data_IF_465790627223
#
_entry.id   IF_465790627223
#
_cell.length_a   1.000
_cell.length_b   1.000
_cell.length_c   1.000
_cell.angle_alpha   90.00
_cell.angle_beta   90.00
_cell.angle_gamma   90.00
#
_symmetry.space_group_name_H-M   'P 1'
#
loop_
_entity.id
_entity.type
_entity.pdbx_description
1 polymer ?
#
# COMPACT_ATOMS: atom_id res chain seq x y z
N UNK A 1 15.03 36.47 -25.16
CA UNK A 1 14.71 35.93 -23.60
C UNK A 1 13.58 35.03 -23.74
N UNK A 2 14.20 33.89 -23.24
CA UNK A 2 12.72 32.59 -23.01
C UNK A 2 12.14 33.15 -21.77
N UNK A 3 10.44 33.39 -21.66
CA UNK A 3 9.39 33.27 -21.25
C UNK A 3 9.27 32.32 -20.11
N UNK A 4 10.10 32.61 -18.74
CA UNK A 4 9.98 31.10 -17.77
C UNK A 4 8.19 31.61 -17.17
N UNK A 5 7.83 30.55 -17.15
CA UNK A 5 6.42 30.38 -16.23
C UNK A 5 6.56 29.67 -15.07
N UNK A 6 6.77 30.47 -13.82
CA UNK A 6 6.71 30.10 -12.68
C UNK A 6 6.29 29.00 -12.15
N UNK A 7 4.90 28.76 -12.38
CA UNK A 7 3.97 27.87 -11.74
C UNK A 7 4.34 26.72 -12.64
N UNK A 8 5.48 26.04 -13.71
CA UNK A 8 5.47 25.30 -14.34
C UNK A 8 6.60 24.34 -13.04
N UNK A 9 7.63 25.36 -12.36
CA UNK A 9 8.83 25.43 -11.59
C UNK A 9 7.89 24.15 -10.76
N UNK A 10 7.96 22.70 -10.49
CA UNK A 10 7.65 22.26 -9.51
C UNK A 10 8.66 20.97 -8.84
N UNK A 11 8.77 20.79 -7.38
CA UNK A 11 9.48 20.35 -6.63
C UNK A 11 8.31 19.59 -5.60
N UNK A 12 8.44 19.00 -5.12
CA UNK A 12 7.96 18.37 -3.96
C UNK A 12 8.90 17.66 -3.00
N UNK A 13 9.10 16.97 -1.76
CA UNK A 13 10.11 16.95 -1.02
C UNK A 13 9.92 15.69 -0.61
N UNK A 14 9.11 15.21 -1.37
CA UNK A 14 8.38 13.55 -1.18
C UNK A 14 8.42 12.63 -2.33
N UNK A 15 8.00 11.60 -2.24
CA UNK A 15 7.55 10.32 -3.17
C UNK A 15 8.67 10.90 -4.36
N UNK A 16 8.20 10.23 -5.92
CA UNK A 16 8.21 10.43 -6.93
C UNK A 16 9.75 11.19 -7.45
N UNK A 17 9.68 12.56 -6.39
CA UNK A 17 10.53 13.99 -6.78
C UNK A 17 11.78 13.76 -5.62
N UNK A 18 11.68 12.67 -4.89
CA UNK A 18 12.57 12.76 -3.82
C UNK A 18 12.95 11.57 -3.18
N UNK A 19 13.24 10.07 -3.38
CA UNK A 19 13.16 9.33 -2.58
C UNK A 19 15.23 8.57 -2.35
N UNK A 20 14.76 7.66 -1.32
CA UNK A 20 16.53 6.94 -1.24
C UNK A 20 15.97 5.85 -2.19
N UNK A 21 17.41 4.82 -2.41
CA UNK A 21 17.26 3.98 -3.32
C UNK A 21 17.97 2.68 -2.03
N UNK A 22 18.11 1.50 -2.45
CA UNK A 22 18.13 0.58 -1.55
C UNK A 22 19.32 0.33 -1.57
N UNK A 23 20.19 0.74 -2.40
CA UNK A 23 21.48 0.93 -1.96
C UNK A 23 22.48 2.29 -1.36
N UNK A 24 21.41 3.20 -0.51
CA UNK A 24 21.35 4.26 0.17
C UNK A 24 22.09 5.68 -1.06
N UNK A 25 21.65 5.33 -2.46
CA UNK A 25 21.56 6.61 -3.16
C UNK A 25 20.15 7.18 -2.77
N UNK A 26 20.43 8.53 -3.26
CA UNK A 26 19.27 9.37 -3.59
C UNK A 26 19.06 10.19 -4.83
N UNK A 27 17.77 9.88 -5.01
CA UNK A 27 17.20 10.70 -5.93
C UNK A 27 16.22 11.75 -6.04
N UNK A 28 16.79 12.69 -6.84
CA UNK A 28 15.91 14.28 -6.68
C UNK A 28 15.03 14.15 -8.28
N UNK A 29 14.54 14.43 -7.93
CA UNK A 29 13.54 15.07 -9.66
C UNK A 29 12.82 16.31 -9.28
N UNK A 30 12.84 17.17 -10.52
CA UNK A 30 12.25 18.59 -10.90
C UNK A 30 11.52 18.72 -12.14
N UNK A 31 10.26 18.78 -11.93
CA UNK A 31 9.45 19.22 -13.51
C UNK A 31 9.90 20.74 -13.80
N UNK A 32 9.91 21.10 -14.90
CA UNK A 32 10.06 22.75 -15.17
C UNK A 32 8.96 22.78 -16.66
N UNK A 33 8.67 23.90 -17.11
CA UNK A 33 7.84 24.28 -18.30
C UNK A 33 9.24 23.96 -19.08
N UNK A 34 8.55 23.36 -20.59
CA UNK A 34 9.28 22.75 -21.49
C UNK A 34 10.17 23.71 -22.13
N UNK A 35 11.57 23.13 -22.20
CA UNK A 35 12.75 23.76 -23.02
C UNK A 35 13.14 25.05 -22.47
N UNK A 36 12.25 25.57 -21.02
CA UNK A 36 12.76 26.98 -20.75
C UNK A 36 13.64 27.37 -19.90
N UNK A 37 14.56 25.96 -19.28
CA UNK A 37 15.71 26.23 -18.88
C UNK A 37 16.91 25.41 -19.86
N UNK A 38 18.11 25.80 -20.20
CA UNK A 38 19.22 25.28 -20.47
C UNK A 38 19.71 24.83 -19.63
N UNK A 39 19.90 24.58 -18.40
CA UNK A 39 20.97 23.92 -17.34
C UNK A 39 20.16 23.29 -16.35
N UNK A 40 20.36 22.43 -15.56
CA UNK A 40 19.25 22.26 -14.16
C UNK A 40 20.57 21.68 -13.49
N UNK A 41 20.38 21.96 -11.74
CA UNK A 41 21.32 21.36 -10.87
C UNK A 41 20.82 21.42 -9.88
N UNK A 42 21.03 20.61 -9.02
CA UNK A 42 21.11 20.33 -7.76
C UNK A 42 22.28 20.64 -6.72
N UNK A 43 21.99 21.14 -5.91
CA UNK A 43 23.04 21.45 -4.90
C UNK A 43 22.79 20.96 -3.58
N UNK A 44 23.66 20.08 -3.47
CA UNK A 44 23.82 19.31 -1.76
C UNK A 44 24.48 19.50 -0.96
N UNK A 45 24.13 19.31 0.17
CA UNK A 45 25.51 19.24 1.30
C UNK A 45 24.79 18.33 2.46
N UNK A 46 25.55 18.44 3.78
CA UNK A 46 24.87 17.78 5.18
C UNK A 46 24.25 19.12 5.94
N UNK A 47 22.72 18.60 6.57
CA UNK A 47 22.35 19.37 7.80
C UNK A 47 23.32 19.78 8.61
N UNK A 48 24.87 19.68 8.58
CA UNK A 48 25.24 19.99 9.82
C UNK A 48 26.77 20.90 9.27
N UNK A 49 26.41 20.89 7.75
CA UNK A 49 27.80 21.88 7.32
C UNK A 49 27.98 23.54 7.02
N UNK A 50 27.27 23.86 8.00
CA UNK A 50 26.69 25.50 8.46
C UNK A 50 27.87 26.23 9.09
N UNK A 51 28.16 27.65 8.78
CA UNK A 51 27.73 28.18 7.78
C UNK A 51 27.78 28.57 6.32
N UNK A 52 28.79 27.80 5.74
CA UNK A 52 29.18 27.32 4.48
C UNK A 52 28.66 26.61 3.82
N UNK A 53 27.25 26.53 3.31
CA UNK A 53 26.68 25.29 2.83
C UNK A 53 26.53 24.96 1.37
N UNK A 54 26.27 26.36 1.12
CA UNK A 54 26.09 27.02 -0.27
C UNK A 54 28.17 26.73 -1.19
N UNK A 55 28.88 27.07 -0.12
CA UNK A 55 29.91 27.36 -0.98
C UNK A 55 30.79 25.87 -0.85
N UNK A 56 30.17 24.75 0.17
CA UNK A 56 30.92 23.57 -0.06
C UNK A 56 29.72 22.74 -0.07
N UNK A 57 28.55 22.92 -1.00
CA UNK A 57 27.60 21.71 -1.95
C UNK A 57 28.08 21.29 -2.89
N UNK A 58 28.04 19.82 -2.95
CA UNK A 58 28.45 18.98 -4.24
C UNK A 58 27.37 19.38 -5.06
N UNK A 59 27.67 20.19 -6.19
CA UNK A 59 26.77 20.38 -7.74
C UNK A 59 26.94 19.20 -8.02
N UNK A 60 25.28 18.95 -8.30
CA UNK A 60 25.03 17.48 -9.12
C UNK A 60 24.26 18.34 -10.60
N UNK A 61 24.45 18.22 -11.78
CA UNK A 61 23.96 18.26 -12.87
C UNK A 61 22.58 17.06 -12.93
N UNK A 62 21.74 17.63 -13.18
CA UNK A 62 20.15 17.29 -13.47
C UNK A 62 20.04 17.18 -15.11
N UNK A 63 19.68 15.78 -15.38
CA UNK A 63 19.12 14.82 -16.96
C UNK A 63 17.77 15.11 -17.16
N UNK A 64 17.41 16.05 -18.44
CA UNK A 64 15.92 15.14 -18.54
C UNK A 64 16.19 14.31 -18.88
N UNK A 65 15.09 13.53 -18.15
CA UNK A 65 14.28 11.81 -18.02
C UNK A 65 12.87 11.73 -18.76
N UNK A 66 11.91 12.58 -18.47
CA UNK A 66 10.86 12.83 -19.37
C UNK A 66 10.68 14.02 -19.74
N UNK A 67 9.48 14.33 -20.88
CA UNK A 67 9.16 15.20 -21.62
C UNK A 67 7.99 15.23 -22.46
N UNK A 68 6.73 16.19 -21.81
CA UNK A 68 5.47 16.25 -22.27
C UNK A 68 5.59 17.07 -23.22
N UNK A 69 3.58 17.86 -23.53
CA UNK A 69 3.76 18.52 -24.63
C UNK A 69 4.33 20.12 -23.97
N UNK A 70 3.80 20.26 -22.33
CA UNK A 70 3.93 21.52 -21.76
C UNK A 70 5.46 21.43 -20.82
N UNK A 71 6.08 20.26 -20.84
CA UNK A 71 7.16 19.71 -19.45
C UNK A 71 8.28 19.49 -19.71
N UNK A 72 9.14 19.15 -18.90
CA UNK A 72 10.25 18.78 -18.60
C UNK A 72 10.69 18.27 -17.28
N UNK A 73 10.86 16.75 -17.00
CA UNK A 73 11.15 16.36 -15.42
C UNK A 73 13.03 15.98 -15.74
N UNK A 74 13.66 16.80 -15.05
CA UNK A 74 14.82 16.86 -14.75
C UNK A 74 15.06 15.49 -13.64
N UNK A 75 16.27 14.62 -13.53
CA UNK A 75 16.22 13.63 -13.04
C UNK A 75 17.91 13.86 -12.26
N UNK A 76 18.36 13.47 -11.20
CA UNK A 76 19.48 12.74 -10.62
C UNK A 76 19.59 12.27 -9.59
N UNK A 77 20.52 11.02 -9.47
CA UNK A 77 21.09 10.07 -9.01
C UNK A 77 22.14 10.30 -8.46
N UNK A 78 22.68 10.44 -7.02
CA UNK A 78 23.75 10.36 -6.33
C UNK A 78 23.95 9.92 -4.75
N UNK A 79 25.18 9.31 -4.74
CA UNK A 79 25.39 8.81 -3.44
C UNK A 79 26.03 9.87 -2.39
N UNK A 80 25.18 10.03 -1.23
CA UNK A 80 25.27 11.35 -0.58
C UNK A 80 26.15 11.14 0.15
N UNK A 81 26.73 11.84 0.84
CA UNK A 81 28.16 11.86 1.34
C UNK A 81 27.46 11.49 3.30
N UNK A 82 25.95 12.10 3.42
CA UNK A 82 25.86 12.29 4.83
C UNK A 82 24.31 11.81 4.52
N UNK A 83 23.47 11.31 5.24
CA UNK A 83 22.11 10.84 5.32
C UNK A 83 21.20 11.72 5.69
N UNK A 84 21.59 13.07 5.68
CA UNK A 84 21.08 14.06 5.98
C UNK A 84 21.18 15.40 5.72
N UNK A 85 20.41 15.71 4.77
CA UNK A 85 20.86 16.45 3.36
C UNK A 85 20.34 17.47 3.61
N UNK A 86 20.31 18.45 3.10
CA UNK A 86 19.90 19.90 2.81
C UNK A 86 20.29 19.84 0.95
N UNK A 87 20.01 20.50 0.20
CA UNK A 87 19.30 20.72 -0.89
C UNK A 87 18.77 21.66 -1.14
N UNK A 88 19.07 22.29 -2.77
CA UNK A 88 17.83 23.55 -3.41
C UNK A 88 18.24 22.93 -4.52
N UNK A 89 17.69 23.37 -5.92
CA UNK A 89 17.99 23.78 -6.91
C UNK A 89 18.01 24.78 -7.80
N UNK A 90 19.47 24.88 -8.49
CA UNK A 90 19.80 26.42 -9.25
C UNK A 90 19.31 25.59 -10.99
N UNK A 91 18.64 26.60 -11.70
CA UNK A 91 18.61 26.37 -12.68
C UNK A 91 18.77 27.69 -13.88
N UNK A 92 19.00 27.57 -14.93
CA UNK A 92 20.15 28.94 -15.90
C UNK A 92 19.11 28.61 -16.92
N UNK A 93 18.29 29.84 -17.48
CA UNK A 93 17.70 30.35 -19.00
C UNK A 93 18.18 31.42 -19.16
N UNK A 94 19.22 31.20 -20.08
CA UNK A 94 19.67 31.96 -20.99
C UNK A 94 21.10 32.97 -20.23
N UNK A 95 20.75 34.40 -19.88
CA UNK A 95 21.80 34.98 -18.63
C UNK A 95 20.74 34.85 -17.15
N UNK A 96 19.76 34.02 -17.09
CA UNK A 96 19.32 34.27 -16.05
C UNK A 96 19.51 32.93 -15.31
N UNK A 97 19.62 33.66 -13.50
CA UNK A 97 19.74 32.25 -12.77
C UNK A 97 18.40 32.52 -11.89
N UNK A 98 17.82 31.00 -11.64
CA UNK A 98 17.18 30.77 -10.71
C UNK A 98 17.24 29.91 -9.34
N UNK A 99 16.60 30.05 -8.56
CA UNK A 99 16.80 28.85 -7.27
C UNK A 99 15.87 28.82 -6.84
N UNK A 100 15.45 27.50 -6.81
CA UNK A 100 14.33 26.86 -5.90
C UNK A 100 14.70 26.09 -4.94
N UNK A 101 14.32 26.38 -3.66
CA UNK A 101 14.13 25.72 -2.24
C UNK A 101 12.66 25.56 -1.42
N UNK A 102 13.10 25.64 -0.44
CA UNK A 102 11.51 25.21 0.23
C UNK A 102 10.73 26.82 0.04
N UNK A 103 11.21 27.92 0.27
CA UNK A 103 10.72 28.81 0.05
C UNK A 103 9.83 29.27 -0.89
N UNK A 104 10.28 28.96 -1.95
CA UNK A 104 10.34 28.68 -3.44
C UNK A 104 11.24 28.98 -4.40
N UNK A 105 10.83 29.20 -5.64
CA UNK A 105 11.49 29.60 -6.57
C UNK A 105 11.45 31.51 -6.81
N UNK A 106 13.24 31.57 -6.40
CA UNK A 106 13.71 33.24 -6.53
C UNK A 106 14.56 33.25 -8.24
N UNK A 107 14.55 34.72 -8.48
CA UNK A 107 15.49 35.25 -9.70
C UNK A 107 16.86 35.70 -8.97
N UNK A 108 17.71 35.19 -9.80
CA UNK A 108 18.79 35.65 -9.04
C UNK A 108 20.00 34.50 -8.35
N UNK A 109 21.31 35.18 -8.56
CA UNK A 109 22.51 34.17 -7.83
C UNK A 109 22.44 34.19 -6.46
N UNK A 110 21.66 35.13 -6.05
CA UNK A 110 22.07 35.15 -4.50
C UNK A 110 21.47 34.26 -3.88
N UNK A 111 22.12 33.43 -3.35
CA UNK A 111 22.09 32.08 -2.25
C UNK A 111 21.57 32.49 -0.43
N UNK A 112 20.39 32.05 0.21
CA UNK A 112 20.02 32.77 1.30
C UNK A 112 21.23 32.40 2.20
N UNK A 113 21.20 33.07 2.75
CA UNK A 113 22.87 33.16 3.93
C UNK A 113 21.72 31.95 5.08
N UNK A 114 20.94 31.71 4.80
CA UNK A 114 20.05 30.95 6.05
C UNK A 114 19.41 29.62 5.43
N UNK A 115 20.13 28.57 5.64
CA UNK A 115 20.06 27.08 5.35
C UNK A 115 18.88 26.75 6.22
N UNK A 116 17.92 27.41 6.52
CA UNK A 116 16.70 26.78 6.92
C UNK A 116 15.81 26.85 5.67
N UNK A 117 16.01 27.61 4.77
CA UNK A 117 14.87 27.99 3.35
C UNK A 117 15.30 26.64 2.59
N UNK A 118 16.66 25.96 2.41
CA UNK A 118 16.70 24.89 1.58
C UNK A 118 15.83 23.20 2.51
N UNK A 119 15.23 22.83 1.00
CA UNK A 119 14.82 21.75 1.35
C UNK A 119 15.92 20.67 1.96
N UNK A 120 15.32 19.74 3.19
CA UNK A 120 15.85 18.91 3.94
C UNK A 120 15.36 17.42 4.25
N UNK A 121 16.31 16.39 3.79
CA UNK A 121 15.72 15.11 3.80
C UNK A 121 16.71 13.95 4.63
N UNK A 122 16.23 13.67 5.57
CA UNK A 122 16.74 12.54 6.63
C UNK A 122 16.36 11.43 6.34
N UNK A 123 16.86 10.41 5.85
CA UNK A 123 16.78 9.35 6.11
C UNK A 123 17.81 8.46 7.10
N UNK A 124 17.06 7.79 8.01
CA UNK A 124 17.90 7.62 9.23
C UNK A 124 17.80 5.76 8.70
N UNK A 125 16.97 5.91 8.63
CA UNK A 125 16.51 4.03 8.01
C UNK A 125 16.11 4.04 6.71
N UNK A 126 17.35 2.48 6.37
CA UNK A 126 16.71 2.03 4.92
C UNK A 126 15.19 1.91 4.43
N UNK A 127 14.24 2.73 3.92
CA UNK A 127 13.43 2.19 3.18
C UNK A 127 13.40 0.93 2.73
N UNK A 128 12.89 -0.02 3.59
CA UNK A 128 12.42 -1.83 3.03
C UNK A 128 12.32 -1.70 1.83
N UNK A 129 13.13 -2.13 0.77
CA UNK A 129 12.73 -2.41 -0.57
C UNK A 129 11.41 -3.40 -0.72
N UNK A 130 10.46 -2.34 -1.21
CA UNK A 130 9.69 -3.98 -1.96
C UNK A 130 10.13 -5.44 -2.43
N UNK A 131 9.99 -6.50 -1.89
CA UNK A 131 10.25 -7.76 -1.71
C UNK A 131 10.67 -7.86 -3.31
N UNK A 132 11.80 -8.67 -3.74
CA UNK A 132 12.40 -8.58 -4.86
C UNK A 132 11.12 -9.46 -5.87
N UNK A 133 10.82 -10.19 -5.48
CA UNK A 133 9.59 -11.22 -6.03
C UNK A 133 8.32 -10.25 -6.76
N UNK A 134 8.06 -9.42 -5.92
CA UNK A 134 7.31 -9.06 -6.20
C UNK A 134 6.98 -8.02 -7.08
N UNK A 135 8.31 -7.15 -7.26
CA UNK A 135 9.07 -6.19 -8.77
C UNK A 135 8.44 -6.90 -9.99
N UNK A 136 7.51 -6.09 -10.73
CA UNK A 136 7.06 -6.56 -12.38
C UNK A 136 6.66 -8.18 -11.85
N UNK A 137 5.79 -9.01 -11.28
CA UNK A 137 5.58 -10.06 -11.26
C UNK A 137 3.46 -9.56 -11.80
N UNK A 138 3.46 -10.95 -12.25
CA UNK A 138 2.51 -10.73 -12.87
C UNK A 138 1.47 -11.66 -11.55
N UNK A 139 0.32 -10.92 -11.02
CA UNK A 139 -0.85 -11.02 -10.19
C UNK A 139 -1.91 -11.57 -10.94
N UNK A 140 -2.48 -12.37 -10.33
CA UNK A 140 -3.95 -12.87 -10.43
C UNK A 140 -4.58 -13.10 -9.30
N UNK A 141 -5.89 -12.17 -9.40
CA UNK A 141 -6.73 -11.94 -8.90
C UNK A 141 -8.02 -13.49 -8.97
N UNK A 142 -8.02 -14.08 -7.81
CA UNK A 142 -9.10 -15.18 -7.81
C UNK A 142 -10.38 -14.89 -6.69
N UNK A 143 -11.34 -14.80 -7.16
CA UNK A 143 -12.34 -14.87 -6.65
C UNK A 143 -12.84 -16.51 -5.90
N UNK A 144 -12.94 -16.98 -4.73
CA UNK A 144 -12.84 -18.08 -5.16
C UNK A 144 -13.80 -18.93 -4.86
N UNK A 145 -15.54 -18.55 -4.80
CA UNK A 145 -16.21 -18.76 -5.01
C UNK A 145 -16.53 -19.25 -6.55
N UNK A 146 -16.38 -17.79 -7.75
CA UNK A 146 -16.91 -18.03 -8.77
C UNK A 146 -15.50 -18.24 -9.53
N UNK A 147 -14.20 -19.33 -9.08
CA UNK A 147 -13.54 -20.12 -9.96
C UNK A 147 -13.70 -21.45 -10.56
N UNK A 148 -13.27 -21.92 -9.39
CA UNK A 148 -13.71 -23.38 -9.82
C UNK A 148 -14.08 -23.78 -8.87
N UNK A 149 -14.46 -25.16 -9.23
CA UNK A 149 -14.74 -26.23 -8.10
C UNK A 149 -14.18 -27.60 -8.08
N UNK A 150 -13.78 -27.40 -7.08
CA UNK A 150 -13.07 -28.82 -7.08
C UNK A 150 -13.48 -30.25 -7.37
N UNK A 151 -12.60 -31.17 -7.88
CA UNK A 151 -13.42 -32.48 -7.81
C UNK A 151 -13.01 -33.23 -6.12
N UNK A 152 -14.62 -33.73 -6.85
CA UNK A 152 -15.46 -34.22 -5.04
C UNK A 152 -16.25 -33.60 -4.14
N UNK A 153 -16.33 -31.95 -4.67
CA UNK A 153 -16.41 -31.23 -4.09
C UNK A 153 -18.44 -31.23 -4.19
N UNK A 154 -19.12 -31.06 -2.64
CA UNK A 154 -20.29 -31.24 -2.70
C UNK A 154 -21.07 -30.42 -3.67
N UNK A 155 -21.98 -30.75 -4.62
CA UNK A 155 -23.11 -30.17 -5.13
C UNK A 155 -24.03 -29.50 -4.73
N UNK A 156 -24.76 -28.62 -4.26
CA UNK A 156 -26.51 -28.04 -3.75
C UNK A 156 -26.68 -27.56 -4.68
N UNK A 157 -28.12 -27.98 -4.38
CA UNK A 157 -29.17 -27.17 -5.21
C UNK A 157 -29.20 -25.72 -5.26
N UNK A 158 -29.08 -25.15 -4.35
CA UNK A 158 -28.98 -23.88 -4.55
C UNK A 158 -27.84 -23.08 -5.05
N UNK A 159 -26.77 -23.26 -5.61
CA UNK A 159 -25.66 -23.36 -6.49
C UNK A 159 -25.97 -22.48 -7.91
N UNK A 160 -25.77 -21.99 -8.44
CA UNK A 160 -26.04 -21.32 -9.79
C UNK A 160 -24.88 -22.29 -11.15
N UNK A 161 -25.69 -22.08 -11.66
CA UNK A 161 -24.55 -22.81 -12.65
C UNK A 161 -23.65 -22.38 -13.41
N UNK A 162 -22.62 -22.99 -13.90
CA UNK A 162 -21.18 -21.87 -14.39
C UNK A 162 -21.34 -21.72 -15.48
N UNK A 163 -23.02 -21.80 -16.17
CA UNK A 163 -23.23 -21.22 -17.79
C UNK A 163 -24.05 -19.94 -17.63
N UNK A 164 -24.43 -19.58 -15.94
CA UNK A 164 -25.03 -18.30 -15.80
C UNK A 164 -24.13 -17.26 -15.87
N UNK A 165 -25.65 -16.19 -16.95
CA UNK A 165 -24.76 -15.10 -17.43
C UNK A 165 -25.37 -13.74 -16.24
N UNK A 166 -26.15 -14.26 -15.07
CA UNK A 166 -26.59 -13.34 -13.98
C UNK A 166 -25.21 -13.52 -12.84
N UNK A 167 -24.89 -12.56 -12.22
CA UNK A 167 -23.88 -12.65 -11.38
C UNK A 167 -24.37 -11.65 -10.43
N UNK A 168 -24.93 -11.63 -9.27
CA UNK A 168 -25.04 -11.01 -8.40
C UNK A 168 -24.65 -11.58 -6.57
N UNK A 169 -24.45 -10.34 -5.97
CA UNK A 169 -23.94 -10.79 -4.72
C UNK A 169 -24.22 -11.55 -3.83
N UNK A 170 -25.29 -12.51 -4.13
CA UNK A 170 -26.24 -13.17 -3.04
C UNK A 170 -25.94 -14.32 -3.90
N UNK A 171 -25.42 -14.59 -5.22
CA UNK A 171 -25.30 -15.91 -6.02
C UNK A 171 -23.95 -16.74 -5.57
N UNK A 172 -23.90 -17.64 -5.56
CA UNK A 172 -23.26 -19.02 -5.67
C UNK A 172 -22.61 -19.70 -6.39
N UNK A 173 -21.49 -19.91 -6.82
CA UNK A 173 -21.16 -20.91 -7.77
C UNK A 173 -20.68 -22.25 -7.03
N UNK A 174 -20.19 -22.05 -5.94
CA UNK A 174 -19.54 -23.46 -4.94
C UNK A 174 -17.69 -23.28 -6.01
N UNK A 175 -17.22 -22.53 -6.37
CA UNK A 175 -15.88 -22.48 -6.26
C UNK A 175 -14.92 -22.64 -4.76
N UNK A 176 -13.89 -23.00 -4.66
CA UNK A 176 -13.32 -23.47 -3.63
C UNK A 176 -11.95 -23.25 -3.50
N UNK A 177 -10.89 -23.53 -2.66
CA UNK A 177 -9.72 -23.93 -2.45
C UNK A 177 -8.93 -25.08 -3.44
N UNK A 178 -9.82 -26.16 -2.99
CA UNK A 178 -9.28 -27.24 -4.09
C UNK A 178 -9.68 -26.91 -5.07
N UNK A 179 -10.32 -25.82 -5.82
CA UNK A 179 -10.50 -25.79 -7.11
C UNK A 179 -9.35 -24.90 -7.56
N UNK A 180 -8.92 -24.08 -6.70
CA UNK A 180 -7.63 -23.40 -7.03
C UNK A 180 -6.35 -23.88 -7.18
N UNK A 181 -6.30 -25.29 -6.42
CA UNK A 181 -5.12 -25.96 -6.00
C UNK A 181 -5.00 -27.08 -7.30
N UNK A 182 -5.96 -26.98 -7.97
CA UNK A 182 -6.18 -28.01 -9.37
C UNK A 182 -5.94 -27.20 -9.98
N UNK A 183 -6.20 -25.88 -10.26
CA UNK A 183 -6.10 -24.99 -11.57
C UNK A 183 -4.38 -24.65 -11.31
N UNK A 184 -3.77 -24.48 -10.56
CA UNK A 184 -1.93 -24.33 -10.55
C UNK A 184 -1.18 -24.37 -12.04
N UNK A 185 -1.68 -25.36 -12.32
CA UNK A 185 -0.93 -25.55 -13.60
C UNK A 185 -1.47 -24.37 -14.72
N UNK A 186 -2.90 -24.43 -15.01
CA UNK A 186 -3.20 -23.37 -15.81
C UNK A 186 -2.38 -22.11 -15.43
N UNK A 187 -2.38 -21.52 -14.32
CA UNK A 187 -2.00 -20.64 -13.88
C UNK A 187 -0.61 -20.28 -14.43
N UNK A 188 -0.05 -21.39 -14.01
CA UNK A 188 1.32 -21.69 -13.98
C UNK A 188 1.83 -21.35 -15.86
N UNK A 189 1.25 -21.97 -16.86
CA UNK A 189 0.72 -22.02 -18.15
C UNK A 189 0.71 -20.22 -18.40
N UNK A 190 -0.21 -19.71 -17.90
CA UNK A 190 -0.49 -18.18 -18.10
C UNK A 190 0.72 -17.23 -17.58
N UNK A 191 1.31 -18.00 -17.05
CA UNK A 191 2.30 -16.81 -16.35
C UNK A 191 2.30 -16.27 -15.19
N UNK A 192 1.30 -16.88 -14.42
CA UNK A 192 1.07 -16.29 -12.97
C UNK A 192 2.25 -16.36 -11.99
N UNK A 193 2.83 -15.57 -11.59
CA UNK A 193 3.57 -15.62 -10.50
C UNK A 193 3.18 -15.06 -8.93
N UNK A 194 2.07 -14.61 -8.81
CA UNK A 194 1.38 -14.18 -7.67
C UNK A 194 -0.24 -14.52 -7.64
N UNK A 195 -0.67 -15.56 -6.57
CA UNK A 195 -2.42 -15.24 -6.79
C UNK A 195 -2.84 -14.95 -5.30
N UNK A 196 -3.67 -13.67 -5.90
CA UNK A 196 -4.23 -13.10 -5.04
C UNK A 196 -5.84 -13.51 -4.64
N UNK A 197 -6.36 -13.96 -3.86
CA UNK A 197 -7.33 -14.08 -3.41
C UNK A 197 -8.28 -13.42 -2.56
N UNK A 198 -9.70 -12.81 -3.13
CA UNK A 198 -10.67 -12.55 -2.16
C UNK A 198 -11.12 -12.72 -0.91
N UNK A 199 -11.64 -12.75 0.05
CA UNK A 199 -11.88 -13.32 1.54
C UNK A 199 -12.17 -14.77 1.38
N UNK A 200 -11.30 -15.21 2.55
CA UNK A 200 -11.42 -16.68 2.65
C UNK A 200 -12.24 -16.71 3.95
N UNK A 201 -12.38 -16.13 4.83
CA UNK A 201 -12.78 -16.20 6.13
C UNK A 201 -14.59 -16.63 5.99
N UNK A 202 -14.76 -17.08 7.59
CA UNK A 202 -15.98 -17.16 7.61
C UNK A 202 -16.81 -15.98 8.06
N UNK A 203 -18.06 -16.37 6.43
CA UNK A 203 -19.09 -15.34 6.57
C UNK A 203 -20.59 -15.74 5.87
N UNK A 204 -21.67 -14.98 5.76
CA UNK A 204 -22.52 -15.29 4.98
C UNK A 204 -22.90 -15.08 4.03
N UNK A 205 -21.64 -14.34 3.10
CA UNK A 205 -22.23 -13.46 1.55
C UNK A 205 -21.03 -14.53 0.82
N UNK A 206 -21.63 -14.67 -0.50
CA UNK A 206 -20.30 -15.51 -1.43
C UNK A 206 -18.92 -14.47 -1.49
N UNK A 207 -19.23 -13.35 -1.21
CA UNK A 207 -18.23 -12.21 -1.41
C UNK A 207 -17.05 -11.75 0.13
N UNK A 208 -17.78 -13.00 0.93
CA UNK A 208 -16.79 -12.32 2.43
C UNK A 208 -16.04 -11.28 2.87
N UNK A 209 -16.68 -10.21 2.35
CA UNK A 209 -16.28 -8.86 3.34
C UNK A 209 -16.69 -8.37 4.31
N UNK A 210 -17.76 -9.12 4.92
CA UNK A 210 -18.70 -9.32 6.15
C UNK A 210 -18.04 -10.26 6.95
N UNK A 211 -16.71 -10.34 7.28
CA UNK A 211 -16.52 -11.16 7.99
C UNK A 211 -16.80 -11.55 9.27
N UNK A 212 -17.21 -12.84 10.05
CA UNK A 212 -17.23 -13.27 11.55
C UNK A 212 -16.20 -13.91 12.12
N UNK A 213 -15.51 -14.22 11.72
CA UNK A 213 -14.47 -15.52 12.24
C UNK A 213 -13.23 -15.07 11.49
N UNK A 214 -12.03 -14.71 11.86
CA UNK A 214 -11.14 -14.49 11.09
C UNK A 214 -9.77 -15.30 11.44
N UNK A 215 -10.10 -16.02 12.14
CA UNK A 215 -8.98 -17.65 12.65
C UNK A 215 -9.61 -18.65 11.71
N UNK A 216 -11.13 -18.69 10.97
CA UNK A 216 -11.86 -19.91 10.07
C UNK A 216 -11.88 -19.59 8.95
N UNK A 217 -11.31 -20.13 8.04
CA UNK A 217 -11.71 -20.55 6.80
C UNK A 217 -12.76 -20.46 6.37
N UNK A 218 -13.66 -19.76 5.52
CA UNK A 218 -15.05 -20.68 5.76
C UNK A 218 -15.12 -21.44 4.67
N UNK A 219 -16.14 -22.89 6.06
CA UNK A 219 -16.21 -24.55 5.56
C UNK A 219 -16.99 -24.61 3.89
N UNK A 220 -17.27 -23.87 3.46
CA UNK A 220 -17.69 -23.45 1.89
C UNK A 220 -16.94 -23.71 1.05
N UNK A 221 -15.06 -22.97 1.21
CA UNK A 221 -14.11 -22.61 0.47
C UNK A 221 -13.34 -23.85 0.87
N UNK A 222 -13.59 -24.52 2.19
CA UNK A 222 -12.34 -25.48 2.55
C UNK A 222 -12.15 -25.49 4.06
N UNK A 223 -10.73 -25.91 4.18
CA UNK A 223 -10.47 -26.19 5.63
C UNK A 223 -8.68 -25.10 5.94
N UNK A 224 -8.35 -25.20 6.94
CA UNK A 224 -6.78 -24.39 7.10
C UNK A 224 -5.69 -25.22 6.20
N UNK A 225 -6.25 -26.45 6.07
CA UNK A 225 -5.22 -27.37 5.48
C UNK A 225 -4.86 -27.43 4.23
N UNK A 226 -6.29 -26.95 3.41
CA UNK A 226 -6.78 -26.70 2.31
C UNK A 226 -6.08 -25.26 1.77
N UNK A 227 -5.51 -24.54 2.69
CA UNK A 227 -5.68 -23.14 2.46
C UNK A 227 -3.81 -23.54 2.65
N UNK A 228 -3.34 -24.24 3.93
CA UNK A 228 -1.88 -24.47 3.57
C UNK A 228 -0.96 -25.21 2.24
N UNK A 229 -2.11 -25.97 2.00
CA UNK A 229 -1.94 -27.20 0.84
C UNK A 229 -1.77 -26.00 -0.60
N UNK A 230 -2.76 -25.03 -0.86
CA UNK A 230 -2.76 -24.32 -1.43
C UNK A 230 -1.51 -23.17 -1.92
N UNK A 231 -0.87 -23.04 -0.82
CA UNK A 231 0.26 -21.99 -0.63
C UNK A 231 1.62 -23.19 -0.74
N UNK A 232 1.72 -24.75 -0.29
CA UNK A 232 2.45 -25.20 -0.59
C UNK A 232 2.88 -25.85 -2.13
N UNK A 233 1.33 -25.82 -2.59
CA UNK A 233 1.42 -26.17 -4.42
C UNK A 233 1.91 -24.68 -4.67
N UNK A 234 1.05 -23.48 -4.84
CA UNK A 234 1.79 -22.32 -5.30
C UNK A 234 3.09 -22.41 -5.32
N UNK A 235 4.21 -22.86 -3.87
CA UNK A 235 5.04 -22.56 -3.84
C UNK A 235 6.43 -23.07 -4.60
N UNK A 236 6.07 -24.70 -4.70
CA UNK A 236 6.45 -25.69 -5.69
C UNK A 236 6.29 -25.20 -6.85
N UNK A 237 5.57 -24.58 -7.10
CA UNK A 237 5.77 -23.92 -8.74
C UNK A 237 6.36 -22.52 -8.90
N UNK A 238 6.80 -21.89 -8.02
CA UNK A 238 7.58 -20.55 -8.37
C UNK A 238 6.33 -19.81 -8.12
N UNK A 239 5.29 -19.74 -7.94
CA UNK A 239 3.97 -18.94 -7.31
C UNK A 239 3.86 -18.94 -6.17
N UNK A 240 3.62 -17.25 -5.14
CA UNK A 240 2.90 -16.83 -4.65
C UNK A 240 1.73 -16.50 -4.10
N UNK A 241 1.24 -16.23 -2.91
CA UNK A 241 0.26 -16.65 -2.04
C UNK A 241 -0.03 -14.84 -1.36
N UNK A 242 -1.14 -14.30 -1.56
CA UNK A 242 -1.20 -13.06 -0.89
C UNK A 242 -3.08 -13.37 -0.68
N UNK A 243 -3.48 -13.28 0.62
CA UNK A 243 -4.65 -13.16 1.00
C UNK A 243 -5.53 -11.50 1.26
N UNK A 244 -6.91 -11.45 1.66
CA UNK A 244 -7.13 -10.45 1.81
C UNK A 244 -7.66 -9.82 3.39
N UNK A 245 -7.14 -8.88 4.31
CA UNK A 245 -7.24 -8.67 4.85
C UNK A 245 -8.42 -7.46 5.71
N UNK A 246 -9.66 -7.75 5.42
CA UNK A 246 -11.08 -6.63 5.78
C UNK A 246 -10.60 -6.80 7.66
N UNK A 247 -10.07 -5.42 7.91
CA UNK A 247 -9.71 -4.76 8.46
C UNK A 247 -10.54 -3.51 8.67
N UNK A 248 -10.96 -3.11 7.88
CA UNK A 248 -11.50 -1.76 8.05
C UNK A 248 -13.22 -1.52 8.79
N UNK A 249 -13.56 -3.35 8.93
CA UNK A 249 -15.52 -3.59 9.15
C UNK A 249 -15.25 -4.79 9.44
N UNK A 250 -16.72 -5.78 9.66
CA UNK A 250 -16.50 -6.61 10.00
C UNK A 250 -17.81 -7.47 9.88
N UNK A 251 -18.66 -8.49 10.24
CA UNK A 251 -19.61 -8.86 9.84
C UNK A 251 -20.41 -8.94 10.95
N UNK A 252 -21.94 -8.69 11.11
CA UNK A 252 -22.86 -8.96 12.24
C UNK A 252 -22.77 -9.70 13.57
N UNK A 253 -22.41 -11.07 12.92
CA UNK A 253 -22.07 -12.13 13.85
C UNK A 253 -20.65 -12.31 14.06
N UNK A 254 -20.03 -11.44 14.29
CA UNK A 254 -18.68 -11.17 14.95
C UNK A 254 -18.57 -10.99 15.83
N UNK A 255 -18.45 -12.40 16.95
CA UNK A 255 -18.54 -12.12 18.37
C UNK A 255 -18.40 -11.05 19.12
N UNK A 256 -17.02 -10.53 19.23
CA UNK A 256 -17.06 -9.17 19.91
C UNK A 256 -18.02 -7.78 19.47
N UNK A 257 -18.56 -8.08 18.05
CA UNK A 257 -19.84 -6.88 17.81
C UNK A 257 -20.59 -7.66 18.32
N UNK A 258 -21.21 -8.54 18.58
CA UNK A 258 -22.15 -8.95 19.09
C UNK A 258 -22.58 -8.85 20.67
N UNK A 259 -21.07 -9.04 21.32
CA UNK A 259 -21.01 -8.54 23.05
C UNK A 259 -21.11 -7.14 23.14
N UNK A 260 -20.68 -6.67 22.35
CA UNK A 260 -20.89 -4.73 22.69
C UNK A 260 -22.36 -4.66 21.92
N UNK A 261 -22.72 -4.80 21.60
CA UNK A 261 -24.47 -4.41 21.33
C UNK A 261 -25.61 -5.08 22.18
N UNK A 262 -25.43 -6.21 22.96
CA UNK A 262 -25.83 -7.12 23.78
C UNK A 262 -25.61 -6.69 24.89
N UNK A 263 -24.33 -6.41 25.12
CA UNK A 263 -23.87 -5.67 26.90
C UNK A 263 -23.83 -4.34 26.91
N UNK A 264 -23.78 -3.38 25.85
CA UNK A 264 -23.46 -2.32 25.44
C UNK A 264 -22.26 -1.65 26.29
N UNK A 265 -22.23 -0.74 27.66
CA UNK A 265 -21.30 -0.10 28.24
C UNK A 265 -20.48 -1.23 29.00
N UNK A 266 -21.34 -2.42 29.02
CA UNK A 266 -21.04 -3.27 29.73
C UNK A 266 -19.71 -4.38 29.57
N UNK A 267 -19.78 -4.00 28.12
CA UNK A 267 -18.73 -4.67 27.33
C UNK A 267 -17.54 -4.60 27.05
N UNK A 268 -16.63 -5.32 27.32
CA UNK A 268 -14.89 -4.88 27.02
C UNK A 268 -14.56 -4.82 25.75
N UNK A 269 -15.78 -5.04 24.79
CA UNK A 269 -15.47 -4.86 23.40
C UNK A 269 -16.39 -3.53 22.70
N UNK A 270 -16.96 -2.38 23.55
CA UNK A 270 -17.47 -1.64 23.18
C UNK A 270 -16.75 -0.33 22.24
N UNK A 271 -15.46 -0.38 22.74
CA UNK A 271 -14.30 0.70 22.26
C UNK A 271 -14.20 0.40 20.42
N UNK A 272 -14.02 -1.34 20.45
CA UNK A 272 -13.84 -1.72 19.29
C UNK A 272 -14.56 -1.16 18.02
N UNK A 273 -15.56 -0.65 18.13
CA UNK A 273 -16.64 -0.15 17.18
C UNK A 273 -16.81 1.28 17.89
N UNK A 274 -17.69 2.42 16.64
CA UNK A 274 -18.15 3.44 16.58
C UNK A 274 -19.59 3.57 16.81
N UNK A 275 -19.79 3.44 18.23
CA UNK A 275 -21.22 3.41 18.54
C UNK A 275 -22.24 4.97 18.34
N UNK A 276 -22.74 5.46 17.26
CA UNK A 276 -23.47 6.52 17.13
C UNK A 276 -24.81 6.46 16.96
N UNK A 277 -25.78 7.30 17.77
CA UNK A 277 -26.97 7.13 17.82
C UNK A 277 -27.61 8.31 16.52
N UNK A 278 -26.71 9.04 16.06
CA UNK A 278 -27.23 9.72 14.65
C UNK A 278 -27.11 8.82 13.15
N UNK A 279 -26.02 7.76 13.68
CA UNK A 279 -26.53 6.97 12.36
C UNK A 279 -27.90 5.83 12.66
N UNK A 280 -28.72 5.67 11.41
CA UNK A 280 -30.05 4.53 11.54
C UNK A 280 -29.52 3.67 12.19
N UNK A 281 -28.75 2.30 11.97
CA UNK A 281 -28.22 1.34 12.62
C UNK A 281 -27.70 1.12 14.61
N UNK A 282 -27.39 2.50 14.82
CA UNK A 282 -26.93 2.78 15.67
C UNK A 282 -25.30 2.72 16.10
N UNK A 283 -24.80 2.61 14.76
CA UNK A 283 -23.46 2.33 14.58
C UNK A 283 -22.42 2.92 13.35
N UNK A 284 -21.47 3.13 13.07
CA UNK A 284 -20.74 3.64 12.05
C UNK A 284 -20.86 2.51 11.00
N UNK A 285 -20.53 2.04 9.65
CA UNK A 285 -20.44 1.00 8.86
C UNK A 285 -19.20 1.69 8.00
N UNK A 286 -19.05 0.34 7.50
CA UNK A 286 -18.27 0.82 5.96
C UNK A 286 -19.81 1.38 4.61
N UNK A 287 -19.19 2.40 4.38
CA UNK A 287 -20.15 3.20 3.59
C UNK A 287 -21.69 3.36 4.31
N UNK A 288 -22.50 2.66 3.81
CA UNK A 288 -24.06 2.82 4.17
C UNK A 288 -24.33 1.53 3.99
N UNK A 289 -23.48 0.34 4.50
CA UNK A 289 -23.98 -1.23 4.60
C UNK A 289 -24.15 -1.74 5.83
N UNK A 290 -25.51 -1.63 6.75
CA UNK A 290 -25.52 -1.68 7.87
C UNK A 290 -24.64 -3.14 9.00
N UNK A 291 -24.80 -4.18 7.86
CA UNK A 291 -24.16 -5.51 7.84
C UNK A 291 -22.18 -5.15 7.63
N UNK A 292 -21.93 -4.39 7.75
CA UNK A 292 -20.32 -4.08 8.11
C UNK A 292 -19.73 -3.15 8.73
N UNK A 293 -20.04 -3.36 10.21
CA UNK A 293 -20.09 -2.41 11.27
C UNK A 293 -18.60 -1.82 11.23
N UNK A 294 -18.44 -0.57 11.36
CA UNK A 294 -17.14 -0.16 10.95
C UNK A 294 -15.94 -0.35 12.75
N UNK A 295 -14.70 -0.81 12.27
CA UNK A 295 -13.99 -1.45 13.95
C UNK A 295 -13.00 -0.75 13.89
N UNK A 296 -12.63 -0.34 15.11
CA UNK A 296 -11.60 0.77 15.58
C UNK A 296 -10.71 0.67 16.01
N UNK A 297 -9.85 0.41 15.01
CA UNK A 297 -8.46 -0.06 15.11
C UNK A 297 -7.29 1.18 16.10
N UNK A 298 -8.01 1.85 16.33
CA UNK A 298 -7.24 3.08 17.23
C UNK A 298 -6.86 2.64 18.72
N UNK A 299 -8.44 1.47 19.01
CA UNK A 299 -8.49 0.76 20.26
C UNK A 299 -6.75 -0.51 20.31
N UNK A 300 -5.98 -0.22 21.35
CA UNK A 300 -5.53 -1.18 21.42
C UNK A 300 -5.38 -2.82 21.56
N UNK A 301 -6.36 -3.00 22.30
CA UNK A 301 -6.94 -4.06 22.11
C UNK A 301 -8.02 -5.16 20.71
N UNK A 302 -8.45 -4.03 19.84
CA UNK A 302 -8.88 -4.37 18.94
C UNK A 302 -7.69 -4.33 17.76
N UNK A 303 -6.73 -3.82 17.83
CA UNK A 303 -5.46 -3.67 16.87
C UNK A 303 -4.67 -4.86 17.19
N UNK A 304 -4.55 -5.08 18.28
CA UNK A 304 -3.71 -6.40 19.05
C UNK A 304 -4.55 -7.38 18.18
N UNK A 305 -5.55 -7.81 18.60
CA UNK A 305 -6.16 -8.89 18.18
C UNK A 305 -6.06 -9.06 16.23
N UNK A 306 -6.10 -7.75 15.61
CA UNK A 306 -6.35 -7.87 13.99
C UNK A 306 -4.57 -7.71 13.35
N UNK A 307 -3.78 -7.83 14.65
CA UNK A 307 -2.27 -7.93 14.19
C UNK A 307 -1.98 -9.57 14.60
N UNK A 308 -2.48 -9.76 15.44
CA UNK A 308 -2.76 -11.34 15.66
C UNK A 308 -2.87 -12.59 14.50
N UNK A 309 -4.07 -11.75 14.35
CA UNK A 309 -4.59 -12.39 12.72
C UNK A 309 -3.81 -12.70 11.55
N UNK A 310 -3.24 -11.13 11.69
CA UNK A 310 -2.43 -10.65 10.48
C UNK A 310 -1.09 -12.19 10.65
N UNK A 311 -0.22 -12.17 11.57
CA UNK A 311 0.73 -13.31 12.70
C UNK A 311 0.26 -14.47 12.26
N UNK A 312 -0.74 -15.07 12.51
CA UNK A 312 -1.44 -15.96 12.39
C UNK A 312 -1.52 -17.07 11.17
N UNK A 313 -1.94 -16.26 10.40
CA UNK A 313 -2.07 -16.54 8.76
C UNK A 313 -0.45 -16.82 8.02
N UNK A 314 0.27 -15.83 8.24
CA UNK A 314 1.85 -16.10 8.11
C UNK A 314 2.59 -17.33 8.78
N UNK A 315 2.32 -17.45 9.83
CA UNK A 315 2.59 -18.50 10.46
C UNK A 315 2.56 -20.26 10.33
N UNK A 316 0.72 -20.30 9.95
CA UNK A 316 -0.28 -21.31 9.63
C UNK A 316 0.11 -21.90 8.41
N UNK A 317 -0.23 -20.98 7.61
CA UNK A 317 -0.33 -21.51 6.14
C UNK A 317 1.06 -20.46 5.05
N UNK A 318 1.58 -20.31 5.71
CA UNK A 318 2.76 -19.61 5.28
C UNK A 318 3.10 -18.53 3.90
N UNK A 319 1.88 -18.13 4.05
CA UNK A 319 1.10 -16.78 3.00
C UNK A 319 2.58 -15.82 3.07
N UNK A 320 2.45 -15.78 1.56
CA UNK A 320 3.60 -14.15 1.21
C UNK A 320 3.21 -13.22 1.49
N UNK A 321 2.12 -12.39 1.56
CA UNK A 321 1.64 -11.23 2.07
C UNK A 321 0.17 -11.19 1.90
N UNK A 322 -0.75 -9.96 2.14
CA UNK A 322 -1.46 -9.15 2.40
C UNK A 322 -2.17 -8.35 1.53
N UNK A 323 -2.98 -7.92 0.85
CA UNK A 323 -3.69 -7.06 0.14
C UNK A 323 -4.81 -6.67 1.43
N UNK A 324 -4.87 -5.62 1.82
CA UNK A 324 -5.63 -4.28 2.99
C UNK A 324 -6.49 -4.07 2.69
N UNK A 325 -7.47 -4.64 2.63
CA UNK A 325 -9.07 -3.81 2.29
C UNK A 325 -9.18 -2.06 2.83
N UNK A 326 -10.04 -1.54 2.31
CA UNK A 326 -9.81 -0.23 2.42
C UNK A 326 -9.26 0.72 3.31
N UNK A 327 -7.62 0.35 2.94
CA UNK A 327 -6.94 0.92 3.59
C UNK A 327 -7.02 2.23 4.01
N UNK A 328 -7.12 3.37 3.21
CA UNK A 328 -7.33 4.67 3.81
C UNK A 328 -8.19 5.29 5.11
N UNK A 329 -9.14 4.19 5.13
CA UNK A 329 -10.42 4.03 6.14
C UNK A 329 -9.94 4.19 7.69
N UNK A 330 -8.55 3.32 7.62
CA UNK A 330 -7.84 3.15 8.76
C UNK A 330 -6.52 4.06 9.43
N UNK A 331 -6.37 4.19 10.51
CA UNK A 331 -5.60 4.63 11.45
C UNK A 331 -3.77 4.46 10.53
N UNK A 332 -3.02 5.45 10.29
CA UNK A 332 -1.66 4.73 9.88
C UNK A 332 -0.89 4.12 10.95
N UNK A 333 -1.05 4.37 11.57
CA UNK A 333 -0.41 3.72 12.94
C UNK A 333 -0.71 2.48 13.18
N UNK A 334 -1.78 2.11 12.99
CA UNK A 334 -1.92 0.76 12.52
C UNK A 334 -1.33 -0.02 11.47
N UNK A 335 -0.95 0.38 10.46
CA UNK A 335 -0.50 -0.20 8.91
C UNK A 335 1.38 0.18 9.18
N UNK A 336 1.51 0.69 10.21
CA UNK A 336 3.04 0.78 10.88
C UNK A 336 3.18 -0.05 11.59
N UNK A 337 2.29 -0.87 12.66
CA UNK A 337 2.24 -1.85 13.41
C UNK A 337 2.47 -2.95 12.71
N UNK A 338 1.03 -3.28 11.76
CA UNK A 338 1.16 -4.25 10.77
C UNK A 338 2.38 -4.83 9.68
N UNK A 339 2.73 -3.48 9.11
CA UNK A 339 4.41 -3.78 8.59
C UNK A 339 5.32 -4.03 9.38
N UNK A 340 5.40 -3.71 10.43
CA UNK A 340 6.42 -4.08 11.31
C UNK A 340 6.45 -5.71 11.89
N UNK A 341 4.95 -5.99 12.05
CA UNK A 341 4.70 -7.75 12.27
C UNK A 341 5.33 -8.33 11.28
N UNK A 342 4.67 -8.06 10.09
CA UNK A 342 4.66 -8.57 8.97
C UNK A 342 6.33 -8.64 8.27
N UNK A 343 7.01 -7.97 8.27
CA UNK A 343 8.35 -7.99 8.81
C UNK A 343 9.26 -9.21 9.52
N UNK A 344 8.93 -9.29 10.74
CA UNK A 344 9.24 -9.99 12.01
C UNK A 344 8.78 -11.47 11.41
N UNK A 345 7.30 -11.73 11.01
CA UNK A 345 7.31 -12.89 10.65
C UNK A 345 7.69 -13.43 9.44
N UNK A 346 7.81 -12.65 8.15
CA UNK A 346 8.48 -13.08 7.24
C UNK A 346 8.84 -11.44 6.06
N UNK A 347 10.08 -11.70 6.45
CA UNK A 347 11.11 -10.75 5.68
C UNK A 347 10.85 -10.05 4.51
N UNK A 348 9.88 -11.21 3.32
CA UNK A 348 10.13 -11.47 2.45
C UNK A 348 8.73 -11.12 1.88
N UNK A 349 7.59 -11.18 3.26
CA UNK A 349 6.29 -10.37 3.23
C UNK A 349 6.36 -9.04 1.95
N UNK A 350 4.90 -9.04 1.49
CA UNK A 350 4.22 -7.99 0.37
C UNK A 350 2.94 -7.55 1.28
N UNK A 351 2.64 -6.51 1.03
CA UNK A 351 1.78 -5.37 1.91
C UNK A 351 0.83 -4.20 0.79
N UNK A 352 -0.02 -5.38 0.42
CA UNK A 352 -0.45 -4.10 -0.81
C UNK A 352 -1.54 -3.14 -0.41
N UNK A 353 -1.83 -1.88 -0.32
CA UNK A 353 -2.78 -1.19 0.05
C UNK A 353 -4.73 -1.23 -0.97
N UNK A 354 -5.58 -1.92 -0.94
CA UNK A 354 -6.35 -1.35 -1.88
C UNK A 354 -6.97 0.66 -1.24
N UNK A 355 -6.96 1.73 -2.51
CA UNK A 355 -6.41 2.80 -2.00
C UNK A 355 -7.15 3.34 -3.39
N UNK A 356 -8.43 4.08 -3.18
CA UNK A 356 -9.10 5.04 -4.60
C UNK A 356 -8.49 6.31 -5.33
N UNK A 357 -7.62 7.12 -4.13
CA UNK A 357 -7.29 8.02 -3.81
C UNK A 357 -5.87 8.41 -4.41
N UNK A 358 -5.23 9.41 -3.97
CA UNK A 358 -4.21 9.42 -3.81
C UNK A 358 -3.05 8.60 -2.72
N UNK A 359 -2.62 7.57 -3.09
CA UNK A 359 -1.72 6.62 -2.76
C UNK A 359 -0.23 7.43 -2.16
N UNK A 360 -0.65 8.52 -2.63
CA UNK A 360 0.82 9.31 -1.65
C UNK A 360 1.49 8.64 -0.51
N UNK A 361 0.37 9.53 0.39
CA UNK A 361 0.21 9.44 1.92
C UNK A 361 0.87 8.06 2.61
N UNK A 362 0.45 6.86 2.04
CA UNK A 362 0.82 5.57 2.31
C UNK A 362 1.58 4.77 1.72
N UNK A 363 2.08 5.54 0.59
CA UNK A 363 3.49 5.13 0.06
C UNK A 363 5.22 5.75 0.74
N UNK A 364 4.85 6.95 0.65
CA UNK A 364 5.71 7.99 0.70
C UNK A 364 6.82 7.80 2.00
N UNK A 365 6.07 7.56 2.95
CA UNK A 365 7.18 7.00 4.57
C UNK A 365 8.21 5.73 4.24
N UNK A 366 7.42 4.81 3.39
CA UNK A 366 7.98 3.80 3.18
C UNK A 366 7.66 2.59 4.55
N UNK A 367 7.22 3.40 5.54
CA UNK A 367 7.11 2.28 6.60
C UNK A 367 5.66 1.85 7.13
N UNK A 368 4.84 1.61 5.72
CA UNK A 368 2.82 1.38 5.68
C UNK A 368 3.44 0.15 4.84
N UNK A 369 3.12 0.85 3.30
CA UNK A 369 2.69 -0.17 2.45
C UNK A 369 4.09 -0.25 1.34
N UNK A 370 4.35 -1.30 0.94
CA UNK A 370 5.23 -1.71 -0.11
C UNK A 370 4.28 -1.08 -1.75
N UNK A 371 3.21 -1.26 -2.00
CA UNK A 371 2.73 -0.85 -3.61
C UNK A 371 0.93 -0.60 -2.90
N UNK A 372 0.29 0.35 -4.21
CA UNK A 372 -1.34 0.11 -4.23
C UNK A 372 -1.94 -0.37 -4.99
N UNK A 373 -3.37 -0.79 -5.04
CA UNK A 373 -4.18 -1.18 -6.10
C UNK A 373 -5.13 -0.45 -5.81
N UNK A 374 -6.29 -0.29 -7.00
CA UNK A 374 -7.57 0.90 -6.73
C UNK A 374 -8.30 0.29 -8.48
#
# INVERSE_FOLDING_TARGET
MRNIHFGSVYHMPWLEYRYALPDGSVCLRLQTGRDEFTKVEARVTSNYDMPEFFLKAHVYPMQPVAQDEWHTWYQVTFMPHDRRLKYLFVLQSDEQVFKLDASGLHCGADYPEDVSEAFAFAYAYPTEPTPQWARGCVGYEIFPDRFRRGEGSQTDETLEPWTSDRVQNEYRFGGNLRGIIEAVPYLHDLGVEMVYTTPLFLSDTSHRYNTFDYYQVDPLLGTEEDLRELADVLHMNGMRLMLDGVFNHCGLQFAPFRDAVENGENSRYRDWFFFDNTEECGYQTFGHWPYMPKLNLANPDCAAYFLDVGRYWLRSCHIDGWRMDVSPEIWPDFWRRFRNMLREENPDGLMVAECWDDSRQWLSTGDMFHSTMS
#
